data_IF_178833411225
#
_entry.id   IF_178833411225
#
_cell.length_a   1.000
_cell.length_b   1.000
_cell.length_c   1.000
_cell.angle_alpha   90.00
_cell.angle_beta   90.00
_cell.angle_gamma   90.00
#
_symmetry.space_group_name_H-M   'P 1'
#
loop_
_entity.id
_entity.type
_entity.pdbx_description
1 polymer ?
#
# COMPACT_ATOMS: atom_id res chain seq x y z
N UNK A 1 21.00 -15.29 19.10
CA UNK A 1 22.00 -13.70 19.58
C UNK A 1 21.31 -12.84 18.67
N UNK A 2 21.48 -12.91 17.49
CA UNK A 2 20.57 -11.93 16.90
C UNK A 2 19.20 -11.51 16.75
N UNK A 3 18.09 -12.48 16.89
CA UNK A 3 16.64 -11.96 17.44
C UNK A 3 16.44 -11.61 18.81
N UNK A 4 17.48 -11.92 19.68
CA UNK A 4 17.10 -10.82 21.07
C UNK A 4 17.88 -10.05 20.82
N UNK A 5 18.57 -9.28 20.00
CA UNK A 5 19.30 -8.19 20.12
C UNK A 5 18.33 -7.14 19.07
N UNK A 6 17.28 -7.74 17.92
CA UNK A 6 16.56 -7.38 17.12
C UNK A 6 15.43 -6.49 18.33
N UNK A 7 14.46 -7.52 18.75
CA UNK A 7 13.52 -7.25 19.53
C UNK A 7 13.95 -5.95 20.91
N UNK A 8 15.26 -6.22 21.44
CA UNK A 8 15.81 -5.31 22.37
C UNK A 8 15.74 -4.27 21.73
N UNK A 9 16.74 -3.99 20.67
CA UNK A 9 16.86 -2.57 19.67
C UNK A 9 15.15 -2.32 19.47
N UNK A 10 14.35 -2.52 18.86
CA UNK A 10 13.08 -2.79 18.32
C UNK A 10 12.53 -1.93 19.53
N UNK A 11 11.95 -2.38 20.68
CA UNK A 11 11.11 -1.85 21.92
C UNK A 11 11.72 -0.66 22.07
N UNK A 12 12.68 -0.49 22.10
CA UNK A 12 14.33 0.40 23.01
C UNK A 12 13.62 1.55 22.66
N UNK A 13 13.85 1.16 20.82
CA UNK A 13 13.48 2.31 19.95
C UNK A 13 12.18 2.89 19.90
N UNK A 14 11.13 2.00 20.04
CA UNK A 14 9.54 2.25 20.39
C UNK A 14 9.46 2.90 21.46
N UNK A 15 9.77 2.58 22.83
CA UNK A 15 9.80 3.23 23.92
C UNK A 15 10.01 4.84 24.10
N UNK A 16 11.49 4.95 23.11
CA UNK A 16 12.15 6.54 23.07
C UNK A 16 10.91 7.12 22.51
N UNK A 17 9.76 6.63 21.98
CA UNK A 17 9.05 7.61 21.15
C UNK A 17 9.21 7.75 19.35
N UNK A 18 10.06 6.50 18.72
CA UNK A 18 10.35 6.71 17.60
C UNK A 18 8.88 5.95 16.97
N UNK A 19 8.62 6.82 15.91
CA UNK A 19 7.38 5.86 15.03
C UNK A 19 8.03 4.24 14.77
N UNK A 20 6.66 3.73 14.82
CA UNK A 20 6.82 2.36 14.63
C UNK A 20 7.37 1.96 13.05
N UNK A 21 6.98 2.75 12.44
CA UNK A 21 8.00 2.09 10.88
C UNK A 21 9.29 2.53 10.88
N UNK A 22 9.92 3.66 11.78
CA UNK A 22 11.03 3.89 11.82
C UNK A 22 12.15 2.79 12.77
N UNK A 23 11.45 2.73 13.72
CA UNK A 23 11.80 2.05 14.53
C UNK A 23 11.93 -0.02 13.61
N UNK A 24 10.82 -0.09 13.30
CA UNK A 24 11.16 -1.57 12.65
C UNK A 24 12.19 -1.59 11.71
N UNK A 25 12.39 -0.28 10.85
CA UNK A 25 13.40 0.00 9.85
C UNK A 25 14.98 -0.15 9.91
N UNK A 26 15.39 0.80 11.49
CA UNK A 26 16.32 0.81 12.15
C UNK A 26 16.52 -0.61 12.96
N UNK A 27 16.25 -1.03 13.43
CA UNK A 27 16.16 -2.51 14.37
C UNK A 27 16.33 -3.36 13.56
N UNK A 28 16.05 -3.74 12.32
CA UNK A 28 16.49 -4.55 10.89
C UNK A 28 17.71 -4.05 10.69
N UNK A 29 17.79 -3.54 10.04
CA UNK A 29 18.93 -2.53 9.39
C UNK A 29 20.42 -2.51 10.15
N UNK A 30 19.79 -2.00 11.25
CA UNK A 30 21.54 -2.66 12.34
C UNK A 30 21.51 -4.05 12.57
N UNK A 31 20.34 -4.76 12.44
CA UNK A 31 20.81 -6.33 12.71
C UNK A 31 21.28 -7.09 11.80
N UNK A 32 20.55 -6.80 10.68
CA UNK A 32 21.58 -7.30 9.53
C UNK A 32 22.76 -6.78 9.51
N UNK A 33 23.37 -5.06 9.66
CA UNK A 33 24.76 -5.20 9.54
C UNK A 33 25.60 -5.76 10.15
N UNK A 34 24.99 -6.25 11.58
CA UNK A 34 25.85 -6.80 13.04
C UNK A 34 26.09 -8.37 12.42
N UNK A 35 24.92 -8.65 11.97
CA UNK A 35 25.20 -10.72 12.01
C UNK A 35 24.83 -10.99 11.19
N UNK A 36 25.24 -9.97 9.84
CA UNK A 36 24.81 -11.06 8.19
C UNK A 36 26.31 -10.93 7.87
N UNK A 37 27.01 -12.03 7.61
CA UNK A 37 27.96 -11.95 6.84
C UNK A 37 28.52 -11.44 5.18
N UNK A 38 27.32 -10.76 4.95
CA UNK A 38 27.38 -10.08 3.67
C UNK A 38 26.60 -9.10 3.85
N UNK A 39 26.21 -8.17 5.41
CA UNK A 39 25.52 -6.97 5.86
C UNK A 39 25.47 -6.23 4.80
N UNK A 40 25.94 -5.68 3.76
CA UNK A 40 25.59 -4.45 3.02
C UNK A 40 25.13 -5.16 1.74
N UNK A 41 24.97 -5.96 1.48
CA UNK A 41 24.64 -6.74 0.12
C UNK A 41 23.07 -7.36 0.41
N UNK A 42 23.47 -8.16 1.52
CA UNK A 42 21.53 -8.48 2.26
C UNK A 42 20.65 -7.05 2.13
N UNK A 43 21.53 -6.16 2.99
CA UNK A 43 20.83 -4.96 3.12
C UNK A 43 20.01 -4.51 2.26
N UNK A 44 20.99 -3.98 0.91
CA UNK A 44 20.90 -4.00 -0.41
C UNK A 44 19.15 -4.61 -1.01
N UNK A 45 19.47 -5.83 -1.33
CA UNK A 45 18.62 -6.98 -1.50
C UNK A 45 17.15 -6.78 -0.96
N UNK A 46 17.38 -6.71 0.67
CA UNK A 46 16.24 -6.51 1.60
C UNK A 46 15.41 -5.22 0.83
N UNK A 47 16.29 -4.07 1.04
CA UNK A 47 15.19 -2.45 0.73
C UNK A 47 14.68 -2.20 -0.74
N UNK A 48 15.66 -3.34 -1.49
CA UNK A 48 14.86 -3.32 -2.84
C UNK A 48 13.88 -4.81 -3.14
N UNK A 49 13.39 -5.11 -2.41
CA UNK A 49 12.66 -6.70 -2.41
C UNK A 49 11.58 -5.57 -1.56
N UNK A 50 11.58 -4.31 -0.78
CA UNK A 50 10.49 -3.89 -0.31
C UNK A 50 9.71 -2.63 -1.02
N UNK A 51 10.67 -2.21 -2.10
CA UNK A 51 10.24 -1.36 -2.86
C UNK A 51 9.85 -1.88 -3.73
N UNK A 52 9.52 -3.23 -4.25
CA UNK A 52 8.47 -3.86 -5.21
C UNK A 52 7.19 -4.14 -4.91
N UNK A 53 6.53 -3.40 -4.17
CA UNK A 53 5.14 -4.03 -3.98
C UNK A 53 4.59 -3.21 -5.04
N UNK A 54 4.19 -4.10 -5.63
CA UNK A 54 3.74 -3.91 -6.81
C UNK A 54 1.80 -4.08 -6.55
N UNK A 55 1.65 -4.36 -5.43
CA UNK A 55 0.42 -3.62 -5.08
C UNK A 55 -0.08 -2.21 -4.58
N UNK A 56 1.42 -0.95 -4.30
CA UNK A 56 1.59 -0.21 -4.43
C UNK A 56 1.04 0.44 -5.91
N UNK A 57 1.56 -0.36 -7.02
CA UNK A 57 1.53 0.00 -8.38
C UNK A 57 0.05 0.14 -8.55
N UNK A 58 -0.96 -0.74 -7.80
CA UNK A 58 -1.86 0.01 -7.79
C UNK A 58 -2.74 1.17 -7.63
N UNK A 59 -2.33 2.21 -7.10
CA UNK A 59 -2.98 3.14 -7.18
C UNK A 59 -3.01 3.84 -8.37
N UNK A 60 -1.44 4.02 -9.02
CA UNK A 60 -1.14 5.02 -10.26
C UNK A 60 -1.77 4.69 -11.35
N UNK A 61 -2.47 3.31 -11.10
CA UNK A 61 -2.91 2.58 -12.53
C UNK A 61 -4.25 2.80 -12.35
N UNK A 62 -4.86 2.47 -11.26
CA UNK A 62 -6.23 3.57 -10.67
C UNK A 62 -6.56 4.49 -11.30
N UNK A 63 -5.30 5.54 -10.68
CA UNK A 63 -5.56 6.93 -10.95
C UNK A 63 -5.81 7.14 -12.33
N UNK A 64 -5.19 6.74 -13.54
CA UNK A 64 -4.75 6.37 -15.23
C UNK A 64 -5.95 5.94 -15.31
N UNK A 65 -6.26 4.71 -14.48
CA UNK A 65 -7.96 4.13 -15.14
C UNK A 65 -8.79 4.99 -15.18
N UNK A 66 -8.58 5.82 -14.15
CA UNK A 66 -10.06 6.90 -13.67
C UNK A 66 -9.81 7.94 -15.12
N UNK A 67 -8.12 8.52 -14.95
CA UNK A 67 -8.97 9.72 -15.54
C UNK A 67 -9.08 8.84 -17.60
N UNK A 68 -8.83 8.00 -18.01
CA UNK A 68 -9.21 7.40 -19.26
C UNK A 68 -10.62 7.03 -19.29
N UNK A 69 -11.54 6.74 -17.98
CA UNK A 69 -12.62 6.58 -18.01
C UNK A 69 -13.58 7.70 -17.92
N UNK A 70 -12.90 9.01 -17.59
CA UNK A 70 -13.48 10.26 -17.30
C UNK A 70 -13.07 10.89 -18.82
N UNK A 71 -12.12 11.23 -18.85
CA UNK A 71 -11.82 11.95 -20.26
C UNK A 71 -12.49 10.98 -21.48
N UNK A 72 -12.41 9.51 -21.63
CA UNK A 72 -13.22 8.89 -22.79
C UNK A 72 -14.76 8.91 -22.60
N UNK A 73 -15.27 9.25 -21.65
CA UNK A 73 -16.41 9.90 -21.17
C UNK A 73 -17.22 8.22 -20.89
N UNK A 74 -16.75 7.25 -20.52
CA UNK A 74 -17.13 5.81 -19.90
C UNK A 74 -17.98 5.89 -18.89
N UNK A 75 -17.52 6.92 -17.92
CA UNK A 75 -17.89 6.82 -16.46
C UNK A 75 -19.25 7.44 -16.41
N UNK A 76 -19.29 8.18 -17.88
CA UNK A 76 -20.98 8.79 -17.63
C UNK A 76 -21.80 8.11 -18.29
N UNK A 77 -21.61 6.96 -19.23
CA UNK A 77 -21.85 5.77 -19.91
C UNK A 77 -22.39 4.98 -19.15
N UNK A 78 -21.49 4.58 -18.17
CA UNK A 78 -21.60 3.68 -17.10
C UNK A 78 -22.35 3.94 -15.86
N UNK A 79 -22.74 5.35 -15.87
CA UNK A 79 -23.72 6.20 -14.75
C UNK A 79 -25.26 6.09 -15.25
N UNK A 80 -25.27 6.22 -16.88
CA UNK A 80 -26.39 6.56 -17.83
C UNK A 80 -27.28 4.94 -17.90
N UNK A 81 -26.12 4.21 -17.99
CA UNK A 81 -26.95 2.61 -17.96
C UNK A 81 -27.26 2.58 -16.60
N UNK A 82 -26.64 2.67 -15.64
CA UNK A 82 -26.76 2.30 -14.09
C UNK A 82 -28.55 2.73 -13.54
N UNK A 83 -28.85 4.39 -14.13
CA UNK A 83 -29.61 4.85 -14.15
C UNK A 83 -30.99 4.56 -14.61
N UNK A 84 -30.62 3.97 -16.19
CA UNK A 84 -31.46 3.31 -17.38
C UNK A 84 -32.21 1.85 -16.25
N UNK A 85 -31.32 1.00 -15.76
CA UNK A 85 -31.58 0.00 -15.17
C UNK A 85 -32.62 0.25 -13.78
N UNK A 86 -32.04 0.79 -12.85
CA UNK A 86 -32.64 1.09 -11.26
C UNK A 86 -33.34 2.45 -11.24
N UNK A 87 -33.15 3.28 -12.06
CA UNK A 87 -33.49 4.87 -11.28
C UNK A 87 -35.26 5.10 -11.19
N UNK A 88 -35.79 4.04 -11.82
CA UNK A 88 -37.11 4.09 -11.94
C UNK A 88 -37.39 3.39 -10.17
N UNK A 89 -36.70 2.60 -9.52
CA UNK A 89 -36.91 2.16 -8.37
C UNK A 89 -36.63 3.33 -7.71
N UNK A 90 -37.71 3.20 -6.06
CA UNK A 90 -37.25 4.12 -4.99
C UNK A 90 -36.47 3.95 -4.06
N UNK A 91 -35.27 4.70 -4.06
CA UNK A 91 -33.57 4.45 -3.53
C UNK A 91 -32.61 4.15 -4.75
N UNK A 92 -33.15 4.19 -6.17
CA UNK A 92 -32.62 3.58 -7.29
C UNK A 92 -30.85 4.30 -7.37
N UNK A 93 -30.78 5.52 -6.89
CA UNK A 93 -29.57 6.09 -7.27
C UNK A 93 -28.44 5.61 -6.24
N UNK A 94 -28.54 5.00 -4.67
CA UNK A 94 -27.88 3.90 -4.19
C UNK A 94 -27.86 2.83 -4.79
N UNK A 95 -28.70 2.16 -5.45
CA UNK A 95 -28.03 0.71 -5.90
C UNK A 95 -27.81 1.30 -7.25
N UNK A 96 -27.99 2.37 -8.07
CA UNK A 96 -27.60 2.27 -9.19
C UNK A 96 -25.84 2.79 -8.92
N UNK A 97 -25.54 3.56 -7.68
CA UNK A 97 -23.92 3.44 -7.06
C UNK A 97 -23.14 2.45 -6.93
N UNK A 98 -23.74 1.33 -6.56
CA UNK A 98 -22.89 0.21 -6.58
C UNK A 98 -22.96 -1.34 -7.98
N UNK A 99 -24.06 -0.47 -8.45
CA UNK A 99 -24.03 -1.20 -9.77
C UNK A 99 -22.72 -0.82 -10.89
N UNK A 100 -22.75 0.87 -10.64
CA UNK A 100 -21.83 1.32 -11.34
C UNK A 100 -20.31 1.06 -10.95
#
# INVERSE_FOLDING_TARGET
MTVLFLFLLLFLLMFIGVPIAASLGLAGSITIMLFSPDSVRSLAIKLFETSEHYTLLAIPFFLLSGAFMTTGGVARRLIDFANACVGHIRGGLAIGAVLA
#
